data_IF_286020064834
#
_entry.id   IF_286020064834
#
_cell.length_a   1.000
_cell.length_b   1.000
_cell.length_c   1.000
_cell.angle_alpha   90.00
_cell.angle_beta   90.00
_cell.angle_gamma   90.00
#
_symmetry.space_group_name_H-M   'P 1'
#
loop_
_entity.id
_entity.type
_entity.pdbx_description
1 polymer ?
#
# COMPACT_ATOMS: atom_id res chain seq x y z
N UNK A 1 -1.46 -9.84 -14.08
CA UNK A 1 -2.20 -8.05 -13.76
C UNK A 1 -1.02 -7.82 -13.27
N UNK A 2 -0.38 -6.25 -13.42
CA UNK A 2 1.31 -5.62 -12.62
C UNK A 2 0.00 -4.98 -11.51
N UNK A 3 0.60 -4.97 -10.42
CA UNK A 3 0.07 -4.19 -9.09
C UNK A 3 0.71 -2.99 -8.99
N UNK A 4 -0.07 -1.75 -8.33
CA UNK A 4 0.27 -0.26 -8.77
C UNK A 4 0.18 0.47 -7.37
N UNK A 5 1.19 0.57 -7.02
CA UNK A 5 0.89 1.71 -6.18
C UNK A 5 1.25 3.17 -6.99
N UNK A 6 -0.53 4.05 -5.99
CA UNK A 6 -0.32 5.38 -6.41
C UNK A 6 -0.49 6.04 -4.84
N UNK A 7 0.21 7.31 -4.86
CA UNK A 7 0.49 7.80 -3.80
C UNK A 7 0.10 9.39 -4.09
N UNK A 8 -1.38 9.73 -2.72
CA UNK A 8 -2.51 10.68 -3.14
C UNK A 8 -1.76 11.31 -1.86
N UNK A 9 -1.88 12.75 -2.58
CA UNK A 9 -1.42 14.09 -1.37
C UNK A 9 -2.55 14.31 -0.55
N UNK A 10 -3.07 13.65 0.98
CA UNK A 10 -4.22 14.31 1.48
C UNK A 10 -3.98 15.82 1.96
N UNK A 11 -5.02 16.58 1.67
CA UNK A 11 -4.39 17.81 1.62
C UNK A 11 -4.83 18.52 3.32
N UNK A 12 -3.75 19.37 3.85
CA UNK A 12 -3.26 19.75 4.74
C UNK A 12 -2.24 18.95 5.64
N UNK A 13 -2.14 17.78 5.22
CA UNK A 13 -1.04 16.65 5.75
C UNK A 13 0.12 16.76 4.80
N UNK A 14 1.37 16.53 5.65
CA UNK A 14 2.54 15.60 5.48
C UNK A 14 2.67 14.28 4.86
N UNK A 15 1.82 13.37 5.08
CA UNK A 15 1.58 12.43 4.60
C UNK A 15 0.71 12.02 3.10
N UNK A 16 1.44 11.04 2.34
CA UNK A 16 0.53 10.56 1.55
C UNK A 16 -0.18 9.28 1.62
N UNK A 17 -1.51 9.17 1.17
CA UNK A 17 -2.14 7.91 1.25
C UNK A 17 -1.74 7.27 0.07
N UNK A 18 -1.86 6.09 0.74
CA UNK A 18 -0.94 4.96 -0.36
C UNK A 18 -2.20 3.54 -0.88
N UNK A 19 -2.10 3.70 -2.18
CA UNK A 19 -3.55 3.07 -2.48
C UNK A 19 -2.58 1.78 -3.40
N UNK A 20 -2.76 0.42 -3.44
CA UNK A 20 -2.08 -0.90 -3.98
C UNK A 20 -3.84 -0.80 -5.18
N UNK A 21 -3.57 -0.79 -6.34
CA UNK A 21 -4.79 -1.08 -7.13
C UNK A 21 -6.10 0.07 -6.71
N UNK A 22 -5.83 0.97 -6.53
CA UNK A 22 -7.12 2.23 -6.23
C UNK A 22 -7.37 1.46 -4.85
N UNK A 23 -7.11 0.06 -4.23
CA UNK A 23 -7.19 0.31 -2.67
C UNK A 23 -6.48 0.86 -1.65
N UNK A 24 -7.06 1.61 -0.32
CA UNK A 24 -6.28 1.94 0.70
C UNK A 24 -5.69 1.32 1.26
N UNK A 25 -4.61 1.18 1.75
CA UNK A 25 -3.44 0.30 2.55
C UNK A 25 -2.76 0.90 3.35
N UNK A 26 -1.90 1.80 3.19
CA UNK A 26 -1.78 2.61 4.57
C UNK A 26 -1.08 4.14 3.90
N UNK A 27 -0.55 4.56 5.33
CA UNK A 27 -0.32 6.28 5.06
C UNK A 27 1.58 5.53 4.80
N UNK A 28 2.09 6.98 4.21
CA UNK A 28 3.45 7.13 4.33
C UNK A 28 3.95 8.34 3.84
N UNK A 29 5.26 8.97 4.15
CA UNK A 29 5.59 10.08 4.24
C UNK A 29 6.35 11.12 3.12
N UNK A 30 6.93 9.67 2.31
CA UNK A 30 7.51 9.90 1.06
C UNK A 30 6.74 8.72 -0.13
N UNK A 31 7.10 9.07 -1.06
CA UNK A 31 6.47 8.63 -2.57
C UNK A 31 7.26 7.81 -2.54
N UNK A 32 7.49 6.77 -2.09
CA UNK A 32 8.93 5.86 -2.38
C UNK A 32 8.02 3.74 -2.04
N UNK A 33 7.56 3.58 -2.93
CA UNK A 33 7.26 1.70 -3.49
C UNK A 33 8.12 0.81 -2.19
N UNK A 34 9.35 1.43 -1.95
CA UNK A 34 9.91 0.42 -1.43
C UNK A 34 9.66 0.79 -0.26
N UNK A 35 9.87 1.68 0.49
CA UNK A 35 9.59 2.11 1.75
C UNK A 35 7.89 1.34 1.84
N UNK A 36 7.10 1.29 1.58
CA UNK A 36 5.42 0.48 1.36
C UNK A 36 6.29 -0.99 1.26
N UNK A 37 6.63 -1.30 0.39
CA UNK A 37 7.07 -2.97 0.42
C UNK A 37 7.91 -3.15 1.84
N UNK A 38 8.50 -2.74 2.40
CA UNK A 38 9.15 -2.82 3.91
C UNK A 38 7.99 -2.77 4.50
N UNK A 39 7.09 -1.96 4.91
CA UNK A 39 5.82 -2.16 5.58
C UNK A 39 5.23 -3.08 5.12
N UNK A 40 4.65 -3.64 4.52
CA UNK A 40 4.59 -4.75 4.02
C UNK A 40 4.60 -5.79 5.06
N UNK A 41 6.14 -6.07 4.86
CA UNK A 41 6.76 -6.95 5.32
C UNK A 41 6.77 -7.17 6.68
N UNK A 42 7.34 -5.84 7.49
CA UNK A 42 7.08 -5.65 8.91
C UNK A 42 5.47 -6.56 9.28
N UNK A 43 4.66 -6.06 8.77
CA UNK A 43 3.40 -6.30 9.23
C UNK A 43 3.28 -7.88 8.82
N UNK A 44 4.47 -8.63 8.36
CA UNK A 44 3.83 -9.99 8.05
C UNK A 44 3.87 -10.55 6.75
N UNK A 45 3.58 -9.83 5.46
CA UNK A 45 3.46 -10.34 3.93
C UNK A 45 4.37 -10.04 3.30
N UNK A 46 5.25 -11.31 3.00
CA UNK A 46 6.26 -11.66 1.96
C UNK A 46 6.36 -10.46 0.92
N UNK A 47 5.33 -10.05 0.45
CA UNK A 47 5.23 -8.80 -0.95
C UNK A 47 3.71 -8.51 -1.51
N UNK A 48 3.97 -7.42 -1.89
CA UNK A 48 2.50 -6.81 -2.01
C UNK A 48 1.67 -7.87 -2.75
N UNK A 49 1.68 -8.63 -3.77
CA UNK A 49 0.84 -10.07 -4.06
C UNK A 49 0.13 -10.51 -2.60
N UNK A 50 1.22 -10.60 -2.10
CA UNK A 50 0.57 -11.56 -0.91
C UNK A 50 -0.27 -10.73 -0.13
N UNK A 51 -0.01 -9.63 0.27
CA UNK A 51 -1.06 -8.15 0.89
C UNK A 51 -2.34 -8.29 -0.07
N UNK A 52 -2.10 -8.03 -1.36
CA UNK A 52 -2.86 -8.06 -2.69
C UNK A 52 -4.20 -9.06 -2.22
N UNK A 53 -3.62 -10.40 -1.92
CA UNK A 53 -4.50 -12.12 -2.06
C UNK A 53 -5.48 -11.90 -0.83
N UNK A 54 -4.79 -11.32 -0.06
CA UNK A 54 -5.18 -11.36 1.50
C UNK A 54 -6.20 -10.28 1.92
N UNK A 55 -6.15 -9.06 1.14
CA UNK A 55 -6.97 -8.02 0.66
C UNK A 55 -8.37 -8.81 0.23
N UNK A 56 -8.43 -9.20 -1.23
CA UNK A 56 -9.42 -9.50 -1.67
C UNK A 56 -10.19 -11.41 -1.30
N UNK A 57 -9.72 -11.73 -0.33
CA UNK A 57 -9.96 -12.83 0.55
C UNK A 57 -10.79 -12.12 1.37
N UNK A 58 -10.25 -11.43 2.10
CA UNK A 58 -11.23 -11.05 3.40
C UNK A 58 -12.03 -9.82 3.07
N UNK A 59 -12.58 -9.71 1.51
CA UNK A 59 -13.45 -8.92 0.85
C UNK A 59 -14.95 -10.37 0.77
N UNK A 60 -14.37 -11.54 0.50
CA UNK A 60 -15.50 -12.40 0.20
C UNK A 60 -16.48 -12.40 1.43
#
# INVERSE_FOLDING_TARGET
MTLRYTFEKVHGEEWYQVRLNGEFITYAERKDSKLVDEILRDNGFESREVYWAYLMEARK
#
